data_IF_494391546881
#
_entry.id   IF_494391546881
#
_cell.length_a   1.000
_cell.length_b   1.000
_cell.length_c   1.000
_cell.angle_alpha   90.00
_cell.angle_beta   90.00
_cell.angle_gamma   90.00
#
_symmetry.space_group_name_H-M   'P 1'
#
loop_
_entity.id
_entity.type
_entity.pdbx_description
1 polymer ?
#
# COMPACT_ATOMS: atom_id res chain seq x y z
N UNK A 1 -17.95 26.87 6.82
CA UNK A 1 -18.09 25.61 7.71
C UNK A 1 -18.87 24.51 6.91
N UNK A 2 -17.99 24.03 5.81
CA UNK A 2 -18.53 23.07 4.58
C UNK A 2 -17.77 21.53 4.76
N UNK A 3 -18.24 20.90 6.03
CA UNK A 3 -17.91 19.53 5.65
C UNK A 3 -18.31 19.06 4.03
N UNK A 4 -17.76 18.39 3.24
CA UNK A 4 -18.54 17.60 1.73
C UNK A 4 -19.56 16.57 2.57
N UNK A 5 -20.41 16.35 1.96
CA UNK A 5 -21.86 15.63 2.03
C UNK A 5 -21.10 14.08 1.44
N UNK A 6 -20.82 13.76 2.38
CA UNK A 6 -20.78 11.63 2.23
C UNK A 6 -21.70 11.14 1.49
N UNK A 7 -21.96 11.57 -0.15
CA UNK A 7 -22.87 10.47 -1.40
C UNK A 7 -22.50 9.40 -0.94
N UNK A 8 -23.92 8.89 -0.48
CA UNK A 8 -24.52 7.27 -0.20
C UNK A 8 -23.32 6.29 -1.84
N UNK A 9 -23.43 6.80 -3.04
CA UNK A 9 -22.87 6.41 -3.83
C UNK A 9 -21.31 6.39 -3.54
N UNK A 10 -20.73 6.75 -2.58
CA UNK A 10 -19.03 6.34 -2.22
C UNK A 10 -19.31 5.44 -1.33
N UNK A 11 -18.07 4.64 -1.96
CA UNK A 11 -17.62 2.88 -0.88
C UNK A 11 -17.53 3.46 0.01
N UNK A 12 -18.06 1.99 0.58
CA UNK A 12 -17.60 1.78 2.72
C UNK A 12 -16.48 1.89 2.78
N UNK A 13 -15.81 2.20 4.10
CA UNK A 13 -14.42 1.87 4.36
C UNK A 13 -13.76 0.54 4.38
N UNK A 14 -12.78 0.31 3.70
CA UNK A 14 -12.06 -1.20 3.40
C UNK A 14 -12.06 -1.29 4.52
N UNK A 15 -10.80 -3.61 4.35
CA UNK A 15 -10.23 -3.64 4.91
C UNK A 15 -8.88 -2.68 5.59
N UNK A 16 -8.36 -3.76 7.03
CA UNK A 16 -7.70 -3.38 7.71
C UNK A 16 -6.31 -3.71 6.74
N UNK A 17 -5.19 -3.19 6.60
CA UNK A 17 -3.92 -3.49 6.06
C UNK A 17 -3.05 -4.30 6.66
N UNK A 18 -3.08 -4.29 7.84
CA UNK A 18 -1.76 -5.10 8.83
C UNK A 18 -2.73 -6.40 8.04
N UNK A 19 -1.10 -7.36 8.00
CA UNK A 19 -0.75 -8.94 8.14
C UNK A 19 0.10 -9.60 9.35
N UNK A 20 -0.23 -10.62 9.82
CA UNK A 20 0.46 -11.40 10.13
C UNK A 20 2.01 -11.71 9.15
N UNK A 21 2.83 -11.37 10.45
CA UNK A 21 4.47 -11.58 9.86
C UNK A 21 4.06 -13.09 9.08
N UNK A 22 4.88 -13.39 7.94
CA UNK A 22 4.59 -14.53 7.08
C UNK A 22 5.91 -15.42 8.20
N UNK A 23 5.52 -16.71 8.02
CA UNK A 23 6.58 -18.13 8.34
C UNK A 23 7.23 -17.82 7.13
N UNK A 24 9.03 -17.96 7.52
CA UNK A 24 9.96 -18.33 7.13
C UNK A 24 10.22 -16.88 6.42
N UNK A 25 11.15 -16.90 5.52
CA UNK A 25 12.29 -15.76 4.37
C UNK A 25 10.65 -15.01 3.73
N UNK A 26 10.68 -13.84 3.84
CA UNK A 26 9.62 -13.16 2.57
C UNK A 26 10.69 -13.25 1.01
N UNK A 27 9.95 -12.83 0.49
CA UNK A 27 10.74 -12.86 -1.07
C UNK A 27 10.25 -11.36 -1.91
N UNK A 28 8.89 -10.57 -1.26
CA UNK A 28 8.49 -9.16 -1.06
C UNK A 28 8.11 -8.77 -0.02
N UNK A 29 8.75 -7.37 -0.21
CA UNK A 29 7.63 -6.24 0.76
C UNK A 29 6.36 -5.90 0.25
N UNK A 30 5.10 -6.09 0.50
CA UNK A 30 3.93 -5.45 -0.15
C UNK A 30 3.36 -4.22 0.87
N UNK A 31 3.34 -2.65 0.23
CA UNK A 31 3.54 -1.80 0.56
C UNK A 31 1.85 -1.45 0.60
N UNK A 32 0.72 -1.90 0.49
CA UNK A 32 -0.91 -1.69 0.14
C UNK A 32 -0.93 -0.31 0.85
N UNK A 33 -1.59 0.31 -0.57
CA UNK A 33 -2.51 1.60 -0.13
C UNK A 33 -3.26 1.91 0.44
N UNK A 34 -2.90 3.15 1.55
CA UNK A 34 -3.79 3.92 2.26
C UNK A 34 -5.34 3.56 2.42
N UNK A 35 -5.76 4.45 0.91
CA UNK A 35 -6.56 4.74 0.09
C UNK A 35 -7.85 3.38 -0.03
N UNK A 36 -7.27 2.27 -0.17
CA UNK A 36 -8.02 0.82 0.07
C UNK A 36 -8.69 0.40 1.41
N UNK A 37 -7.71 1.13 2.35
CA UNK A 37 -9.17 1.31 3.54
C UNK A 37 -10.17 2.06 3.57
N UNK A 38 -9.44 3.62 2.93
CA UNK A 38 -10.03 4.73 2.60
C UNK A 38 -11.72 4.20 1.93
N UNK A 39 -11.60 3.82 0.96
CA UNK A 39 -12.38 3.24 -0.56
C UNK A 39 -12.83 1.58 -0.28
N UNK A 40 -13.44 1.06 -0.07
CA UNK A 40 -13.52 -0.28 0.17
C UNK A 40 -13.45 -0.73 -1.35
N UNK A 41 -13.72 -2.33 -1.89
CA UNK A 41 -14.13 -2.21 -3.28
C UNK A 41 -15.61 -1.68 -3.70
N UNK A 42 -15.25 -1.72 -5.07
CA UNK A 42 -16.98 -0.78 -5.78
C UNK A 42 -17.43 -2.30 -6.13
N UNK A 43 -18.99 -1.88 -5.35
CA UNK A 43 -19.62 -2.63 -5.64
C UNK A 43 -20.53 -3.10 -4.41
N UNK A 44 -21.76 -3.59 -4.34
CA UNK A 44 -22.55 -4.13 -3.50
C UNK A 44 -22.22 -5.57 -3.02
N UNK A 45 -21.00 -5.62 -2.19
CA UNK A 45 -20.32 -6.59 -2.12
C UNK A 45 -21.13 -6.59 -0.74
N UNK A 46 -21.81 -7.70 0.18
CA UNK A 46 -21.82 -8.18 1.17
C UNK A 46 -20.99 -8.24 2.22
N UNK A 47 -21.59 -7.58 3.28
CA UNK A 47 -20.50 -7.51 4.61
C UNK A 47 -19.77 -8.87 5.36
N UNK A 48 -20.86 -9.58 4.49
CA UNK A 48 -19.89 -11.18 4.81
C UNK A 48 -19.39 -12.04 3.67
N UNK A 49 -19.16 -11.00 2.80
CA UNK A 49 -18.23 -12.19 1.76
C UNK A 49 -16.89 -11.78 2.00
N UNK A 50 -16.09 -12.89 1.62
CA UNK A 50 -14.68 -13.28 1.85
C UNK A 50 -13.88 -12.04 1.41
N UNK A 51 -12.60 -11.45 2.18
CA UNK A 51 -11.96 -10.57 2.32
C UNK A 51 -11.96 -9.74 0.25
N UNK A 52 -12.31 -8.84 0.18
CA UNK A 52 -12.31 -8.24 -1.45
C UNK A 52 -11.59 -7.19 -1.37
N UNK A 53 -10.92 -6.92 -2.55
CA UNK A 53 -10.26 -5.82 -2.74
C UNK A 53 -8.86 -5.86 -3.63
N UNK A 54 -7.86 -4.73 -3.81
CA UNK A 54 -6.82 -5.18 -4.68
C UNK A 54 -5.86 -6.01 -3.68
N UNK A 55 -5.74 -5.10 -2.08
CA UNK A 55 -4.68 -6.38 -1.34
C UNK A 55 -5.07 -7.79 -1.26
N UNK A 56 -6.19 -8.16 -1.07
CA UNK A 56 -6.77 -9.50 -1.17
C UNK A 56 -6.64 -10.17 -2.98
N UNK A 57 -6.82 -9.61 -3.62
CA UNK A 57 -6.50 -10.01 -4.50
C UNK A 57 -5.13 -9.95 -5.36
N UNK A 58 -4.23 -9.45 -4.80
CA UNK A 58 -3.00 -9.26 -4.69
C UNK A 58 -2.15 -10.52 -4.06
N UNK A 59 -2.61 -10.85 -2.67
CA UNK A 59 -1.91 -11.70 -1.60
C UNK A 59 -2.34 -12.81 -2.43
N UNK A 60 -3.48 -12.95 -2.82
CA UNK A 60 -4.00 -14.64 -3.81
C UNK A 60 -3.43 -14.79 -4.99
N UNK A 61 -2.61 -13.92 -5.35
CA UNK A 61 -2.16 -13.71 -7.47
C UNK A 61 -0.63 -14.55 -6.41
N UNK A 62 -0.01 -13.33 -5.81
CA UNK A 62 1.49 -13.84 -5.09
C UNK A 62 1.85 -15.22 -4.45
N UNK A 63 0.32 -15.62 -3.60
CA UNK A 63 0.27 -17.27 -2.98
C UNK A 63 0.41 -18.21 -4.20
N UNK A 64 -0.90 -17.92 -5.30
CA UNK A 64 -0.65 -19.14 -6.29
C UNK A 64 1.29 -19.19 -6.92
N UNK A 65 1.63 -18.05 -7.29
CA UNK A 65 2.96 -17.70 -8.04
C UNK A 65 4.13 -18.39 -6.60
N UNK A 66 3.52 -18.62 -5.48
CA UNK A 66 4.40 -19.27 -4.58
C UNK A 66 5.58 -18.09 -4.03
N UNK A 67 5.00 -16.79 -4.48
CA UNK A 67 5.66 -15.59 -3.53
C UNK A 67 4.87 -15.32 -2.02
N UNK A 68 5.96 -15.32 -1.21
CA UNK A 68 5.91 -14.79 0.24
C UNK A 68 6.16 -13.38 0.12
N UNK A 69 5.01 -12.55 0.79
CA UNK A 69 5.04 -11.33 1.22
C UNK A 69 5.21 -10.95 2.34
N UNK A 70 5.59 -9.64 2.54
CA UNK A 70 5.68 -9.10 4.12
C UNK A 70 5.33 -8.09 3.86
N UNK A 71 3.72 -7.59 4.73
CA UNK A 71 3.36 -6.10 5.16
C UNK A 71 4.19 -5.67 5.98
N UNK A 72 4.55 -4.58 5.88
CA UNK A 72 5.26 -3.97 7.01
C UNK A 72 4.83 -3.65 8.64
N UNK A 73 5.69 -3.92 9.72
CA UNK A 73 4.78 -3.65 10.81
C UNK A 73 4.15 -2.12 10.89
N UNK A 74 2.90 -2.08 11.77
CA UNK A 74 2.37 -0.35 11.98
C UNK A 74 1.91 0.01 10.45
N UNK A 75 1.67 -0.54 9.40
CA UNK A 75 1.23 -0.25 8.10
C UNK A 75 0.31 0.69 8.37
N UNK A 76 -0.75 0.01 8.87
CA UNK A 76 -2.34 1.13 9.04
C UNK A 76 -1.79 2.71 9.78
N UNK A 77 -1.27 2.77 10.07
CA UNK A 77 -0.70 4.16 10.39
C UNK A 77 0.40 4.87 9.35
N UNK A 78 0.65 4.09 8.55
CA UNK A 78 1.55 4.76 7.34
C UNK A 78 0.87 5.10 6.22
N UNK A 79 1.22 5.86 5.06
CA UNK A 79 1.08 6.53 3.77
C UNK A 79 2.19 6.58 2.96
N UNK A 80 2.14 7.31 1.75
CA UNK A 80 3.04 7.33 1.02
C UNK A 80 3.16 9.32 0.92
N UNK A 81 2.65 9.84 1.94
CA UNK A 81 2.73 11.54 1.97
C UNK A 81 2.17 12.01 0.66
N UNK A 82 1.18 11.38 -0.53
CA UNK A 82 0.91 11.94 -1.66
C UNK A 82 -0.67 12.64 -0.94
N UNK A 83 -1.16 12.58 -0.37
CA UNK A 83 -2.00 12.74 0.07
C UNK A 83 -2.18 14.27 0.94
N UNK A 84 -1.16 14.41 1.12
CA UNK A 84 -0.94 15.97 1.90
C UNK A 84 -0.09 17.20 1.31
N UNK A 85 0.21 16.74 -0.01
CA UNK A 85 1.54 17.34 -1.30
C UNK A 85 0.55 18.04 -1.80
N UNK A 86 -0.80 17.68 -2.07
CA UNK A 86 -1.88 18.59 -2.96
C UNK A 86 -3.14 19.35 -2.04
N UNK A 87 -2.25 19.56 -0.59
CA UNK A 87 -3.14 20.19 0.30
C UNK A 87 -2.36 21.24 1.50
N UNK A 88 -1.10 21.62 0.48
CA UNK A 88 -0.05 22.46 0.97
C UNK A 88 0.55 22.12 2.29
N UNK A 89 0.31 20.76 2.58
CA UNK A 89 0.58 20.27 4.17
C UNK A 89 2.25 19.85 3.92
N UNK A 90 3.00 20.51 3.92
CA UNK A 90 4.18 20.03 3.54
C UNK A 90 5.10 19.42 4.92
N UNK A 91 4.56 19.98 6.10
CA UNK A 91 5.10 19.17 7.68
C UNK A 91 4.54 17.87 7.64
N UNK A 92 3.00 17.66 7.19
CA UNK A 92 2.53 16.61 7.40
C UNK A 92 3.35 15.00 6.46
N UNK A 93 3.57 15.96 4.97
CA UNK A 93 4.09 14.88 3.84
C UNK A 93 5.86 14.24 4.38
N UNK A 94 6.15 15.20 4.83
CA UNK A 94 8.13 15.20 5.73
C UNK A 94 7.31 14.08 6.79
N UNK A 95 6.91 13.84 7.79
CA UNK A 95 6.51 13.47 8.54
C UNK A 95 6.22 11.56 8.24
N UNK A 96 4.94 11.93 7.77
CA UNK A 96 4.38 10.94 7.33
C UNK A 96 5.64 9.89 5.92
N UNK A 97 6.13 10.57 4.94
CA UNK A 97 7.11 10.04 3.97
C UNK A 97 8.51 9.61 5.26
N UNK A 98 8.88 10.02 6.11
CA UNK A 98 10.03 10.01 7.28
C UNK A 98 9.78 8.63 7.59
N UNK A 99 8.24 8.05 8.54
CA UNK A 99 7.93 6.85 9.11
C UNK A 99 7.71 6.15 7.89
N UNK A 100 6.89 5.88 7.15
CA UNK A 100 7.28 4.93 5.74
C UNK A 100 8.55 4.53 5.18
N UNK A 101 9.56 5.57 4.98
CA UNK A 101 10.73 5.10 4.61
C UNK A 101 11.71 4.45 5.85
N UNK A 102 11.05 4.42 7.22
CA UNK A 102 11.82 3.93 8.04
C UNK A 102 11.04 2.35 8.18
N UNK A 103 9.99 2.36 7.86
CA UNK A 103 9.33 1.00 7.99
C UNK A 103 9.57 0.42 6.36
N UNK A 104 10.06 0.94 5.67
CA UNK A 104 10.02 0.20 4.68
C UNK A 104 11.39 -0.51 4.37
N UNK A 105 12.52 0.45 4.98
CA UNK A 105 14.09 0.39 5.12
C UNK A 105 13.92 -1.07 5.93
N UNK A 106 13.38 -1.04 7.36
CA UNK A 106 13.39 -2.56 7.79
C UNK A 106 12.89 -3.47 7.34
N UNK A 107 11.58 -3.40 6.73
CA UNK A 107 10.91 -4.50 6.24
C UNK A 107 11.63 -5.16 5.17
N UNK A 108 12.13 -4.61 4.41
CA UNK A 108 12.80 -4.66 3.05
C UNK A 108 14.82 -5.32 3.52
N UNK A 109 14.84 -5.19 5.03
CA UNK A 109 16.29 -5.69 5.12
C UNK A 109 17.47 -4.55 4.63
N UNK A 110 16.91 -3.37 4.50
CA UNK A 110 18.18 -2.14 4.14
C UNK A 110 17.91 -1.98 2.69
N UNK A 111 16.89 -3.00 1.65
CA UNK A 111 16.96 -2.92 -0.02
C UNK A 111 16.94 -3.85 -0.30
N UNK A 112 17.24 -5.62 0.59
CA UNK A 112 17.70 -6.75 -0.27
C UNK A 112 15.82 -6.85 -1.27
N UNK A 113 15.24 -6.95 0.01
CA UNK A 113 13.47 -7.50 -0.85
C UNK A 113 13.31 -6.08 -1.68
N UNK A 114 12.28 -6.86 -2.84
CA UNK A 114 11.86 -5.52 -3.61
C UNK A 114 10.67 -5.31 -2.60
N UNK A 115 10.44 -3.68 -3.05
CA UNK A 115 9.19 -3.37 -2.54
C UNK A 115 8.22 -3.19 -3.55
N UNK A 116 6.88 -3.84 -3.41
CA UNK A 116 5.58 -3.61 -4.08
C UNK A 116 4.42 -2.85 -3.51
N UNK A 117 3.70 -2.23 -4.47
CA UNK A 117 2.71 -1.03 -4.19
C UNK A 117 1.66 -1.36 -5.07
N UNK A 118 0.67 -1.01 -4.89
CA UNK A 118 -0.53 -1.60 -5.90
C UNK A 118 -1.37 0.30 -5.87
N UNK A 119 -0.82 0.81 -6.05
CA UNK A 119 -1.15 2.82 -6.08
C UNK A 119 0.26 3.10 -6.92
N UNK A 120 0.11 3.29 -8.07
CA UNK A 120 1.32 4.24 -8.79
C UNK A 120 1.68 5.75 -7.67
N UNK A 121 0.45 6.26 -7.19
CA UNK A 121 0.17 7.64 -6.73
C UNK A 121 1.19 7.19 -5.42
N UNK A 122 1.65 5.62 -4.80
CA UNK A 122 2.23 6.02 -4.06
C UNK A 122 3.59 5.64 -4.30
N UNK A 123 3.56 4.86 -5.41
CA UNK A 123 5.20 5.01 -6.39
C UNK A 123 6.00 5.97 -6.50
N UNK A 124 5.61 7.08 -7.16
CA UNK A 124 6.02 8.52 -6.98
C UNK A 124 6.28 9.10 -5.78
N UNK A 125 5.91 9.19 -4.58
CA UNK A 125 5.61 9.41 -3.35
C UNK A 125 6.87 8.89 -2.66
N UNK A 126 6.99 7.85 -3.04
CA UNK A 126 8.39 6.33 -2.61
C UNK A 126 9.33 6.73 -4.26
N UNK A 127 9.34 7.38 -4.54
CA UNK A 127 10.43 7.45 -5.97
C UNK A 127 11.39 7.95 -5.60
N UNK A 128 10.86 8.94 -4.28
CA UNK A 128 12.17 9.64 -4.12
C UNK A 128 12.94 8.67 -3.30
N UNK A 129 13.22 7.46 -2.35
CA UNK A 129 13.78 6.27 -2.49
C UNK A 129 14.78 6.00 -2.64
N UNK A 130 15.17 6.90 -3.88
CA UNK A 130 16.21 6.23 -4.79
C UNK A 130 17.29 5.71 -4.28
N UNK A 131 17.46 4.62 -3.80
CA UNK A 131 18.75 3.83 -3.82
C UNK A 131 18.48 2.28 -3.40
N UNK A 132 17.47 2.08 -4.21
CA UNK A 132 16.81 0.73 -4.70
C UNK A 132 16.71 0.08 -5.96
N UNK A 133 17.28 -1.66 -6.24
CA UNK A 133 17.44 -1.63 -7.36
C UNK A 133 16.06 -1.67 -8.83
N UNK A 134 16.03 -1.38 -9.48
CA UNK A 134 14.86 -0.99 -10.58
C UNK A 134 14.77 -2.40 -11.07
N UNK A 135 13.47 -3.62 -10.90
CA UNK A 135 12.84 -4.21 -11.26
C UNK A 135 11.49 -4.58 -11.29
N UNK A 136 10.79 -3.27 -11.14
CA UNK A 136 9.06 -3.37 -11.15
C UNK A 136 8.88 -2.55 -12.31
N UNK A 137 10.04 -1.85 -13.40
CA UNK A 137 9.53 -0.87 -14.52
C UNK A 137 9.60 -2.07 -15.52
N UNK A 138 9.78 -3.03 -15.81
CA UNK A 138 10.34 -3.34 -16.53
C UNK A 138 8.82 -4.67 -17.33
N UNK A 139 8.05 -4.84 -16.15
CA UNK A 139 7.15 -5.74 -16.14
C UNK A 139 5.34 -5.23 -17.05
N UNK A 140 5.47 -3.50 -17.17
CA UNK A 140 4.94 -3.04 -16.89
C UNK A 140 4.75 -2.08 -18.81
N UNK A 141 5.86 -2.49 -19.19
CA UNK A 141 5.96 -2.14 -21.01
C UNK A 141 6.29 -3.10 -21.54
N UNK A 142 6.04 -4.32 -21.08
CA UNK A 142 6.18 -5.39 -22.42
C UNK A 142 4.53 -6.54 -21.99
N UNK A 143 3.24 -5.49 -21.79
CA UNK A 143 2.11 -5.91 -21.97
C UNK A 143 1.36 -5.25 -23.15
#
# INVERSE_FOLDING_TARGET
DTVPLYSPELPRGGSVRKRPTPEGRADAVYFPACVGTMFGPAGSVPATAQATGVQYSFEQLCARAGIRLLVPEGIDGLCCGTPWSSKGMVAGRRTMRDKALAALNAASLGGELPIICDASSCTEGSASLSRMPTRCRDSIRSG
#
